data_IF_378518991675
#
_entry.id   IF_378518991675
#
_cell.length_a   1.000
_cell.length_b   1.000
_cell.length_c   1.000
_cell.angle_alpha   90.00
_cell.angle_beta   90.00
_cell.angle_gamma   90.00
#
_symmetry.space_group_name_H-M   'P 1'
#
loop_
_entity.id
_entity.type
_entity.pdbx_description
1 polymer ?
#
# COMPACT_ATOMS: atom_id res chain seq x y z
N UNK A 1 -31.77 15.35 9.71
CA UNK A 1 -31.22 13.83 9.80
C UNK A 1 -29.62 13.67 9.61
N UNK A 2 -29.00 12.63 10.36
CA UNK A 2 -27.84 12.80 9.71
C UNK A 2 -27.34 12.80 8.91
N UNK A 3 -26.03 13.39 7.79
CA UNK A 3 -26.11 13.03 6.93
C UNK A 3 -25.08 11.87 7.01
N UNK A 4 -25.15 11.20 5.67
CA UNK A 4 -24.64 9.95 5.90
C UNK A 4 -23.65 9.61 5.08
N UNK A 5 -22.49 8.98 5.14
CA UNK A 5 -20.72 9.33 5.46
C UNK A 5 -20.52 7.54 4.58
N UNK A 6 -19.97 7.81 3.75
CA UNK A 6 -19.36 6.41 2.71
C UNK A 6 -17.68 6.68 2.77
N UNK A 7 -17.01 6.04 4.04
CA UNK A 7 -15.18 6.57 4.35
C UNK A 7 -14.50 5.35 3.04
N UNK A 8 -13.49 6.30 2.66
CA UNK A 8 -12.49 5.04 1.99
C UNK A 8 -11.29 5.23 2.38
N UNK A 9 -10.40 4.33 2.67
CA UNK A 9 -9.10 4.45 3.32
C UNK A 9 -8.39 3.95 1.83
N UNK A 10 -7.24 4.93 0.92
CA UNK A 10 -6.72 4.69 -0.11
C UNK A 10 -5.33 3.96 0.19
N UNK A 11 -4.59 3.04 -0.02
CA UNK A 11 -3.31 2.42 0.06
C UNK A 11 -2.08 2.57 -0.67
N UNK A 12 -0.82 3.34 -1.30
CA UNK A 12 -0.37 3.24 -2.11
C UNK A 12 0.82 2.41 -2.19
N UNK A 13 1.52 1.67 -3.00
CA UNK A 13 2.20 0.55 -3.08
C UNK A 13 3.68 0.98 -3.71
N UNK A 14 4.18 0.40 -2.99
CA UNK A 14 5.90 0.60 -2.20
C UNK A 14 6.66 -0.62 -1.82
N UNK A 15 6.61 -1.52 -2.10
CA UNK A 15 7.23 -2.79 -1.55
C UNK A 15 7.56 -2.74 0.05
N UNK A 16 8.92 -2.69 0.29
CA UNK A 16 9.56 -2.49 1.95
C UNK A 16 8.85 -1.48 2.48
N UNK A 17 8.40 -0.44 1.60
CA UNK A 17 8.11 1.08 2.23
C UNK A 17 6.69 1.34 2.78
N UNK A 18 6.31 -0.27 2.56
CA UNK A 18 4.97 -0.35 3.87
C UNK A 18 4.77 -0.47 5.16
N UNK A 19 6.54 -0.50 5.59
CA UNK A 19 6.61 -0.36 6.98
C UNK A 19 5.95 1.11 7.62
N UNK A 20 6.72 2.57 6.48
CA UNK A 20 6.68 3.65 6.60
C UNK A 20 4.82 3.82 6.78
N UNK A 21 3.71 3.01 5.60
CA UNK A 21 2.64 3.54 6.00
C UNK A 21 2.08 2.77 7.26
N UNK A 22 2.31 1.57 7.74
CA UNK A 22 1.81 0.80 8.89
C UNK A 22 2.42 1.68 10.27
N UNK A 23 3.73 2.51 10.14
CA UNK A 23 4.03 3.24 11.51
C UNK A 23 3.19 4.42 11.04
N UNK A 24 3.11 4.79 10.44
CA UNK A 24 2.63 6.54 10.07
C UNK A 24 1.22 6.20 10.65
N UNK A 25 0.35 5.24 10.45
CA UNK A 25 -1.27 4.99 10.47
C UNK A 25 -1.26 4.76 11.60
N UNK A 26 -0.48 3.91 12.48
CA UNK A 26 -0.17 3.64 14.06
C UNK A 26 -0.77 4.52 14.77
N UNK A 27 0.96 5.18 14.70
CA UNK A 27 1.34 6.63 15.40
C UNK A 27 0.79 7.67 15.14
N UNK A 28 -0.08 7.92 14.18
CA UNK A 28 -1.40 8.71 14.33
C UNK A 28 -2.27 8.70 14.77
N UNK A 29 -2.75 7.15 14.90
CA UNK A 29 -4.19 6.91 15.32
C UNK A 29 -3.90 6.82 16.57
N UNK A 30 -2.85 6.51 17.55
CA UNK A 30 -2.64 6.59 18.72
C UNK A 30 -2.30 8.09 19.39
N UNK A 31 -2.03 8.71 18.74
CA UNK A 31 -1.27 10.28 18.92
C UNK A 31 -2.84 11.10 18.78
N UNK A 32 -3.79 10.74 17.94
CA UNK A 32 -5.30 11.38 18.21
C UNK A 32 -5.91 10.89 18.92
N UNK A 33 -5.99 9.51 19.02
CA UNK A 33 -6.84 8.92 19.95
C UNK A 33 -6.52 9.65 21.60
N UNK A 34 -4.73 9.75 22.17
CA UNK A 34 -4.59 10.36 23.18
C UNK A 34 -4.91 11.83 23.38
N UNK A 35 -5.53 12.35 22.06
CA UNK A 35 -5.66 14.03 22.46
C UNK A 35 -6.83 13.97 21.80
N UNK A 36 -7.79 13.56 21.79
CA UNK A 36 -8.77 13.15 22.13
C UNK A 36 -10.14 12.02 23.20
N UNK A 37 -8.32 12.04 23.95
CA UNK A 37 -9.03 11.44 25.64
C UNK A 37 -9.43 10.14 25.68
N UNK A 38 -8.96 9.62 24.52
CA UNK A 38 -8.91 8.01 24.54
C UNK A 38 -7.52 7.49 24.69
N UNK A 39 -7.13 7.26 26.15
CA UNK A 39 -5.69 6.95 26.48
C UNK A 39 -5.28 5.31 26.70
N UNK A 40 -6.43 4.84 26.97
CA UNK A 40 -6.30 3.57 27.43
C UNK A 40 -6.07 2.24 26.29
N UNK A 41 -6.32 2.87 24.95
CA UNK A 41 -6.27 1.79 23.63
C UNK A 41 -4.99 1.84 22.90
N UNK A 42 -3.87 0.70 23.30
CA UNK A 42 -3.10 0.44 22.42
C UNK A 42 -2.85 -0.26 21.23
N UNK A 43 -4.39 -0.87 21.02
CA UNK A 43 -4.22 -1.64 19.74
C UNK A 43 -5.62 -1.79 19.21
N UNK A 44 -5.69 -0.21 18.32
CA UNK A 44 -6.67 0.02 17.89
C UNK A 44 -7.28 -0.46 16.46
N UNK A 45 -8.56 -0.87 16.19
CA UNK A 45 -9.28 -0.97 14.85
C UNK A 45 -9.37 -0.03 14.63
N UNK A 46 -8.30 0.85 13.61
CA UNK A 46 -8.59 1.51 12.34
C UNK A 46 -9.51 1.11 11.65
N UNK A 47 -9.60 -0.05 11.15
CA UNK A 47 -10.06 -0.44 9.60
C UNK A 47 -11.52 -0.42 10.08
N UNK A 48 -12.11 -0.72 11.26
CA UNK A 48 -13.24 -0.43 11.71
C UNK A 48 -14.35 1.26 11.36
N UNK A 49 -13.42 2.12 10.73
CA UNK A 49 -13.97 3.09 10.48
C UNK A 49 -14.27 3.65 8.54
N UNK A 50 -13.60 2.79 7.97
CA UNK A 50 -13.87 2.69 7.02
C UNK A 50 -15.05 1.63 6.15
N UNK A 51 -15.80 1.91 5.23
CA UNK A 51 -16.51 1.60 4.31
C UNK A 51 -15.72 0.64 2.98
N UNK A 52 -14.70 0.85 2.71
CA UNK A 52 -14.02 0.16 1.40
C UNK A 52 -12.12 0.92 2.05
N UNK A 53 -11.53 -0.03 1.22
CA UNK A 53 -10.48 -0.08 1.57
C UNK A 53 -9.90 -0.67 0.13
N UNK A 54 -9.29 0.14 -0.10
CA UNK A 54 -8.49 -0.19 -1.66
C UNK A 54 -6.81 0.01 -1.61
N UNK A 55 -5.90 -0.88 -1.38
CA UNK A 55 -4.37 -1.04 -1.43
C UNK A 55 -3.93 -1.73 -2.89
N UNK A 56 -3.05 -1.30 -3.31
CA UNK A 56 -1.92 -1.92 -4.18
C UNK A 56 -0.55 -2.42 -3.96
N UNK A 57 -0.31 -3.49 -4.32
CA UNK A 57 1.03 -4.06 -3.52
C UNK A 57 1.47 -3.95 -1.95
N UNK A 58 2.29 -3.17 -1.76
CA UNK A 58 2.82 -3.62 -0.09
C UNK A 58 1.25 -2.67 0.67
N UNK A 59 0.36 -1.90 0.01
CA UNK A 59 -0.75 -1.24 0.35
C UNK A 59 -1.82 -2.19 0.40
N UNK A 60 -1.42 -3.25 -0.19
CA UNK A 60 -2.81 -4.45 -0.13
C UNK A 60 -2.67 -5.93 1.07
N UNK A 61 -1.48 -5.56 1.41
CA UNK A 61 -1.35 -5.61 2.45
C UNK A 61 -1.31 -5.22 3.75
N UNK A 62 -1.14 -4.09 3.93
CA UNK A 62 -1.72 -3.45 4.83
C UNK A 62 -2.71 -3.55 4.92
N UNK A 63 -4.03 -2.74 3.82
CA UNK A 63 -5.46 -3.05 3.79
C UNK A 63 -6.02 -4.11 3.91
N UNK A 64 -5.56 -5.15 3.68
CA UNK A 64 -6.14 -6.30 3.73
C UNK A 64 -5.98 -6.68 5.62
N UNK A 65 -5.01 -6.55 5.97
CA UNK A 65 -4.61 -6.38 7.40
C UNK A 65 -5.65 -5.57 8.05
N UNK A 66 -5.79 -4.18 7.74
CA UNK A 66 -6.87 -3.43 8.61
C UNK A 66 -8.16 -4.23 8.05
N UNK A 67 -9.01 -4.36 7.26
CA UNK A 67 -9.94 -4.82 6.44
C UNK A 67 -9.88 -6.43 7.77
N UNK A 68 -8.95 -7.10 7.93
CA UNK A 68 -9.32 -8.03 8.72
C UNK A 68 -9.41 -8.23 10.13
N UNK A 69 -8.78 -6.21 10.54
CA UNK A 69 -8.84 -6.02 11.98
C UNK A 69 -7.69 -6.81 13.02
N UNK A 70 -6.74 -6.54 11.87
CA UNK A 70 -5.60 -7.19 12.11
C UNK A 70 -4.72 -5.61 12.88
N UNK A 71 -3.89 -5.72 14.22
CA UNK A 71 -3.46 -4.26 14.80
C UNK A 71 -2.62 -4.05 13.67
N UNK A 72 -2.47 -2.77 13.87
CA UNK A 72 -1.03 -2.33 13.11
C UNK A 72 0.61 -2.17 13.33
N UNK A 73 0.47 -2.28 15.00
CA UNK A 73 1.54 -2.97 15.66
C UNK A 73 1.75 -4.43 14.86
N UNK A 74 1.18 -5.41 14.54
CA UNK A 74 1.34 -6.49 14.09
C UNK A 74 1.76 -6.78 12.75
N UNK A 75 1.46 -5.64 11.64
CA UNK A 75 1.74 -5.11 10.81
C UNK A 75 3.59 -4.96 10.54
N UNK A 76 3.47 -3.95 11.49
CA UNK A 76 4.71 -2.88 11.98
C UNK A 76 5.82 -4.26 12.13
N UNK A 77 5.52 -4.79 13.09
CA UNK A 77 6.72 -5.85 13.50
C UNK A 77 6.29 -7.23 12.16
N UNK A 78 5.86 -7.70 11.56
CA UNK A 78 6.12 -7.93 10.22
C UNK A 78 7.22 -7.65 9.59
N UNK A 79 6.71 -6.64 9.13
CA UNK A 79 8.42 -5.39 7.93
C UNK A 79 9.76 -5.74 8.86
N UNK A 80 9.51 -5.32 10.20
CA UNK A 80 10.84 -5.40 10.97
C UNK A 80 11.20 -6.66 11.25
N UNK A 81 10.69 -7.60 11.53
CA UNK A 81 11.39 -9.07 11.60
C UNK A 81 11.47 -9.80 10.30
N UNK A 82 10.60 -9.10 9.45
CA UNK A 82 10.72 -10.06 8.09
C UNK A 82 11.50 -9.61 6.75
N UNK A 83 11.52 -7.98 6.89
CA UNK A 83 12.10 -7.56 5.89
C UNK A 83 12.89 -8.13 5.12
N UNK A 84 13.87 -8.65 5.86
CA UNK A 84 15.33 -8.96 5.41
C UNK A 84 15.49 -10.61 4.79
N UNK A 85 14.34 -11.14 4.90
CA UNK A 85 14.25 -12.53 4.44
C UNK A 85 13.14 -12.00 3.46
N UNK A 86 12.43 -11.38 3.25
CA UNK A 86 11.67 -11.57 2.14
C UNK A 86 12.02 -10.65 0.58
N UNK A 87 13.10 -9.71 1.52
CA UNK A 87 14.21 -8.91 0.22
C UNK A 87 15.37 -9.44 0.71
N UNK A 88 15.48 -10.66 0.29
CA UNK A 88 17.21 -11.19 0.73
C UNK A 88 18.11 -10.84 -0.41
N UNK A 89 17.47 -10.45 -1.81
CA UNK A 89 18.31 -10.04 -2.70
C UNK A 89 18.40 -8.57 -3.15
N UNK A 90 18.45 -7.44 -2.33
CA UNK A 90 17.95 -6.00 -2.20
C UNK A 90 18.87 -5.77 -3.85
N UNK A 91 18.26 -4.11 -4.21
CA UNK A 91 19.36 -3.70 -5.63
C UNK A 91 20.26 -2.95 -4.72
N UNK A 92 21.51 -2.89 -4.67
CA UNK A 92 22.74 -2.06 -4.20
C UNK A 92 22.40 -0.82 -3.92
N UNK A 93 22.70 0.00 -2.73
CA UNK A 93 22.29 1.07 -2.59
C UNK A 93 22.98 2.27 -3.04
N UNK A 94 23.16 3.22 -3.88
CA UNK A 94 23.69 3.87 -4.69
C UNK A 94 24.11 5.44 -4.32
N UNK A 95 25.07 5.48 -3.83
CA UNK A 95 25.67 6.64 -3.12
C UNK A 95 26.69 7.71 -4.05
N UNK A 96 26.55 6.93 -5.06
CA UNK A 96 26.77 7.86 -6.45
C UNK A 96 28.01 7.78 -6.77
N UNK A 97 29.25 7.08 -6.67
CA UNK A 97 30.15 6.34 -6.91
C UNK A 97 30.11 5.29 -8.30
N UNK A 98 31.95 5.58 -8.92
CA UNK A 98 31.82 4.83 -9.64
C UNK A 98 31.74 3.26 -9.80
N UNK A 99 31.90 2.23 -8.49
CA UNK A 99 31.70 1.53 -7.82
C UNK A 99 30.08 1.38 -7.90
N UNK A 100 29.15 2.01 -7.63
CA UNK A 100 27.69 1.48 -7.55
C UNK A 100 27.47 1.41 -8.87
N UNK A 101 27.56 1.69 -10.25
CA UNK A 101 27.17 1.32 -11.04
C UNK A 101 28.09 -0.59 -12.02
N UNK A 102 29.35 -0.58 -10.79
CA UNK A 102 29.17 -2.01 -11.21
C UNK A 102 28.79 -3.06 -10.42
N UNK A 103 28.29 -2.60 -8.88
CA UNK A 103 27.69 -3.35 -8.36
C UNK A 103 26.02 -3.59 -8.84
N UNK A 104 25.41 -2.63 -9.37
CA UNK A 104 24.42 -2.57 -10.29
C UNK A 104 23.99 -3.86 -11.25
N UNK A 105 25.51 -3.26 -12.02
CA UNK A 105 26.05 -4.22 -13.02
C UNK A 105 25.79 -5.58 -13.08
N UNK A 106 26.78 -5.94 -12.08
CA UNK A 106 26.83 -7.38 -11.34
C UNK A 106 25.39 -7.75 -11.18
N UNK A 107 24.52 -6.91 -9.84
CA UNK A 107 23.20 -7.36 -9.67
C UNK A 107 22.28 -7.82 -10.93
N UNK A 108 22.24 -7.34 -11.61
CA UNK A 108 21.41 -7.39 -12.55
C UNK A 108 22.06 -8.29 -13.78
N UNK A 109 23.26 -8.41 -13.68
CA UNK A 109 23.36 -9.88 -14.67
C UNK A 109 23.03 -11.38 -13.89
N UNK A 110 23.58 -11.11 -12.61
CA UNK A 110 23.02 -12.18 -11.64
C UNK A 110 21.53 -12.59 -11.75
N UNK A 111 20.02 -11.53 -11.74
CA UNK A 111 19.25 -11.67 -11.72
C UNK A 111 18.52 -11.61 -13.01
N UNK A 112 19.29 -11.11 -14.01
CA UNK A 112 18.07 -11.08 -15.38
C UNK A 112 18.24 -12.26 -15.89
N UNK A 113 17.83 -13.61 -15.45
CA UNK A 113 17.24 -15.05 -16.09
C UNK A 113 16.18 -15.19 -14.93
N UNK A 114 16.07 -14.85 -13.82
CA UNK A 114 15.19 -15.22 -12.52
C UNK A 114 14.71 -13.69 -11.88
N UNK A 115 13.98 -13.61 -11.01
CA UNK A 115 13.43 -12.42 -9.94
C UNK A 115 14.35 -12.91 -8.72
N UNK A 116 14.66 -11.69 -8.24
CA UNK A 116 15.43 -10.83 -6.89
C UNK A 116 15.12 -11.82 -5.87
N UNK A 117 13.92 -12.07 -5.57
CA UNK A 117 13.64 -12.60 -4.50
C UNK A 117 12.13 -14.14 -5.00
N UNK A 118 12.57 -14.31 -3.67
CA UNK A 118 10.78 -15.62 -3.76
C UNK A 118 10.16 -15.12 -3.02
N UNK A 119 8.78 -15.71 -3.10
CA UNK A 119 7.91 -15.19 -2.14
C UNK A 119 7.72 -16.04 -0.85
N UNK A 120 8.09 -16.88 -0.77
CA UNK A 120 7.81 -17.81 0.31
C UNK A 120 8.02 -17.32 1.84
N UNK A 121 8.98 -16.24 2.13
CA UNK A 121 9.14 -15.90 3.24
C UNK A 121 7.96 -14.81 3.55
N UNK A 122 7.82 -14.18 2.44
CA UNK A 122 6.65 -13.25 2.04
C UNK A 122 4.91 -13.67 2.88
N UNK A 123 4.85 -15.14 1.87
CA UNK A 123 3.75 -15.94 2.00
C UNK A 123 3.30 -16.72 3.64
N UNK A 124 4.35 -16.87 3.90
CA UNK A 124 4.99 -17.13 5.39
C UNK A 124 4.28 -15.99 6.52
N UNK A 125 5.15 -14.82 5.98
CA UNK A 125 4.03 -13.83 6.72
C UNK A 125 3.34 -13.54 7.05
N UNK A 126 2.29 -13.72 5.60
CA UNK A 126 1.14 -12.69 5.72
C UNK A 126 0.52 -14.44 5.40
N UNK A 127 0.31 -15.43 5.58
CA UNK A 127 -0.46 -16.57 6.37
C UNK A 127 -0.36 -16.51 7.75
N UNK A 128 0.80 -16.20 8.80
CA UNK A 128 0.58 -15.57 9.86
C UNK A 128 0.22 -14.68 10.45
N UNK A 129 -0.61 -13.31 9.87
CA UNK A 129 -1.20 -12.63 10.16
C UNK A 129 -2.76 -12.74 9.49
N UNK A 130 -2.78 -13.36 8.41
CA UNK A 130 -4.15 -13.47 7.65
C UNK A 130 -4.76 -14.53 7.76
N UNK A 131 -4.15 -15.28 7.78
CA UNK A 131 -4.54 -17.09 7.76
C UNK A 131 -4.91 -17.17 6.50
N UNK A 132 -6.08 -18.19 6.58
CA UNK A 132 -6.73 -18.75 5.70
C UNK A 132 -8.15 -18.03 5.37
N UNK A 133 -7.87 -16.92 5.83
CA UNK A 133 -9.28 -16.23 5.44
C UNK A 133 -9.46 -15.88 3.75
N UNK A 134 -10.76 -16.12 3.28
CA UNK A 134 -11.12 -15.65 1.99
C UNK A 134 -11.76 -14.29 1.85
N UNK A 135 -11.56 -13.50 0.58
CA UNK A 135 -12.59 -12.09 -0.10
C UNK A 135 -13.93 -12.51 0.78
N UNK A 136 -14.73 -13.55 0.63
CA UNK A 136 -15.93 -13.19 0.81
C UNK A 136 -16.32 -13.49 2.51
N UNK A 137 -15.30 -14.14 3.22
CA UNK A 137 -15.28 -14.80 4.52
C UNK A 137 -15.13 -13.27 5.15
N UNK A 138 -13.89 -12.59 4.84
CA UNK A 138 -13.93 -11.00 5.20
C UNK A 138 -14.97 -10.24 5.33
N UNK A 139 -15.42 -10.12 4.43
CA UNK A 139 -16.46 -9.16 4.21
C UNK A 139 -17.76 -9.69 4.87
N UNK A 140 -18.44 -11.06 5.24
CA UNK A 140 -19.46 -11.58 5.93
C UNK A 140 -18.88 -11.10 7.30
N UNK A 141 -17.77 -11.07 7.85
CA UNK A 141 -17.30 -10.99 9.10
C UNK A 141 -17.05 -9.69 9.43
N UNK A 142 -16.79 -8.84 8.64
CA UNK A 142 -15.90 -7.03 8.85
C UNK A 142 -17.13 -6.36 8.28
N UNK A 143 -18.20 -6.47 7.45
CA UNK A 143 -18.76 -6.01 6.48
C UNK A 143 -18.09 -4.82 5.66
N UNK A 144 -16.59 -4.90 5.66
CA UNK A 144 -15.50 -3.98 4.95
C UNK A 144 -15.39 -4.30 3.46
N UNK A 145 -15.88 -3.03 2.42
CA UNK A 145 -14.93 -3.95 1.26
C UNK A 145 -13.73 -3.89 0.81
N UNK A 146 -12.95 -4.67 0.42
CA UNK A 146 -11.59 -4.68 0.00
C UNK A 146 -11.31 -4.85 -1.17
N UNK A 147 -10.93 -4.15 -2.26
CA UNK A 147 -10.58 -3.80 -3.56
C UNK A 147 -9.11 -3.73 -3.79
N UNK A 148 -8.44 -4.84 -4.60
CA UNK A 148 -6.76 -5.02 -4.60
C UNK A 148 -6.60 -5.26 -6.21
N UNK A 149 -5.87 -4.30 -6.54
CA UNK A 149 -5.34 -3.82 -7.74
C UNK A 149 -4.13 -4.96 -8.16
N UNK A 150 -3.91 -5.19 -9.33
CA UNK A 150 -3.38 -6.27 -9.90
C UNK A 150 -3.58 -6.35 -11.74
N UNK A 151 -2.27 -7.27 -12.09
CA UNK A 151 -2.45 -7.59 -13.57
C UNK A 151 -2.13 -8.93 -13.89
N UNK A 152 -3.79 -9.29 -14.54
CA UNK A 152 -3.20 -10.81 -15.08
C UNK A 152 -2.63 -10.66 -16.64
N UNK A 153 -1.63 -10.98 -16.30
CA UNK A 153 -0.53 -11.46 -16.81
C UNK A 153 -0.13 -12.56 -18.04
N UNK A 154 -1.29 -13.29 -18.25
CA UNK A 154 -2.50 -14.26 -19.11
C UNK A 154 -2.71 -13.25 -20.19
N UNK A 155 -3.57 -12.27 -19.79
CA UNK A 155 -4.65 -11.50 -20.54
C UNK A 155 -3.92 -9.84 -20.89
N UNK A 156 -2.98 -9.70 -20.37
CA UNK A 156 -2.29 -8.42 -20.57
C UNK A 156 -3.09 -7.17 -19.66
N UNK A 157 -4.87 -7.76 -18.91
CA UNK A 157 -5.65 -6.84 -18.65
C UNK A 157 -5.55 -6.73 -17.30
N UNK A 158 -6.21 -5.29 -16.66
CA UNK A 158 -6.02 -4.89 -15.33
C UNK A 158 -7.11 -5.68 -14.56
N UNK A 159 -7.13 -6.06 -13.68
CA UNK A 159 -7.71 -7.22 -12.07
C UNK A 159 -7.60 -6.27 -11.19
N UNK A 160 -9.15 -5.68 -10.68
CA UNK A 160 -9.30 -5.47 -9.44
C UNK A 160 -9.73 -6.67 -9.05
N UNK A 161 -9.47 -7.47 -7.87
CA UNK A 161 -9.74 -8.62 -6.46
C UNK A 161 -10.73 -7.82 -5.61
N UNK A 162 -12.08 -7.85 -5.87
CA UNK A 162 -12.81 -7.41 -4.97
C UNK A 162 -13.92 -8.17 -4.23
N UNK A 163 -13.81 -8.08 -2.31
CA UNK A 163 -14.79 -8.63 -1.92
C UNK A 163 -16.53 -8.55 -2.38
N UNK A 164 -17.24 -9.64 -2.18
CA UNK A 164 -18.57 -9.21 -2.72
C UNK A 164 -19.65 -8.44 -1.98
N UNK A 165 -19.16 -6.90 -1.72
CA UNK A 165 -19.83 -5.73 -1.56
C UNK A 165 -20.91 -5.01 -2.42
N UNK A 166 -21.23 -5.80 -3.25
CA UNK A 166 -22.33 -6.40 -4.60
C UNK A 166 -22.67 -7.32 -4.92
N UNK A 167 -23.92 -7.22 -5.12
CA UNK A 167 -24.29 -8.77 -5.58
C UNK A 167 -23.53 -9.54 -7.12
N UNK A 168 -23.42 -8.81 -7.77
CA UNK A 168 -22.88 -9.16 -8.84
C UNK A 168 -21.36 -9.60 -8.59
N UNK A 169 -20.67 -9.19 -7.43
CA UNK A 169 -19.32 -9.62 -7.54
C UNK A 169 -19.24 -10.75 -6.72
N UNK A 170 -19.10 -12.01 -7.00
CA UNK A 170 -19.10 -13.45 -6.81
C UNK A 170 -17.50 -14.12 -7.14
N UNK A 171 -16.99 -13.82 -8.96
CA UNK A 171 -15.75 -14.19 -9.16
C UNK A 171 -14.37 -13.88 -8.33
N UNK A 172 -14.50 -13.58 -7.44
CA UNK A 172 -13.26 -13.39 -6.19
C UNK A 172 -13.79 -14.27 -5.15
N UNK A 173 -14.60 -14.20 -4.60
CA UNK A 173 -15.39 -14.84 -3.62
C UNK A 173 -14.15 -15.78 -2.50
N UNK A 174 -14.21 -16.59 -3.28
CA UNK A 174 -13.12 -18.02 -3.02
C UNK A 174 -11.64 -17.66 -3.09
N UNK A 175 -11.21 -16.63 -3.56
CA UNK A 175 -9.73 -16.09 -3.12
C UNK A 175 -8.93 -15.69 -1.82
N UNK A 176 -8.48 -16.52 -1.18
CA UNK A 176 -7.24 -16.14 0.13
C UNK A 176 -6.90 -15.06 -0.12
N UNK A 177 -7.35 -14.13 0.81
CA UNK A 177 -6.44 -12.75 1.40
C UNK A 177 -5.16 -12.83 1.16
N UNK A 178 -4.58 -14.24 1.58
CA UNK A 178 -2.86 -14.20 1.55
C UNK A 178 -2.21 -14.30 -0.04
N UNK A 179 -3.50 -14.89 -1.26
CA UNK A 179 -2.89 -14.75 -2.66
C UNK A 179 -3.72 -13.74 -3.01
N UNK A 180 -4.48 -12.82 -2.93
CA UNK A 180 -4.57 -11.79 -3.41
C UNK A 180 -3.62 -10.42 -3.23
N UNK A 181 -2.86 -10.46 -2.02
CA UNK A 181 -2.00 -9.85 -1.49
C UNK A 181 -0.45 -9.77 -2.61
N UNK A 182 -0.10 -11.38 -2.50
CA UNK A 182 0.79 -12.21 -3.44
C UNK A 182 0.40 -11.56 -4.61
N UNK A 183 -0.13 -11.68 -5.15
CA UNK A 183 -0.37 -11.58 -6.92
C UNK A 183 -0.16 -9.87 -6.93
N UNK A 184 -0.64 -9.24 -5.86
CA UNK A 184 -1.18 -7.58 -6.23
C UNK A 184 0.69 -6.87 -5.86
N UNK A 185 1.34 -7.33 -5.05
CA UNK A 185 2.94 -7.57 -4.70
C UNK A 185 3.89 -8.19 -5.43
N UNK A 186 3.51 -8.88 -6.52
CA UNK A 186 4.58 -9.90 -7.85
C UNK A 186 4.87 -8.46 -8.68
N UNK A 187 5.95 -7.56 -7.95
CA UNK A 187 6.36 -6.63 -8.83
C UNK A 187 7.59 -7.21 -9.88
N UNK A 188 7.43 -6.68 -10.98
CA UNK A 188 8.70 -7.36 -11.87
C UNK A 188 9.88 -7.45 -11.60
N UNK A 189 10.89 -8.39 -12.29
CA UNK A 189 12.01 -7.97 -11.43
C UNK A 189 12.32 -8.37 -10.11
N UNK A 190 11.70 -8.11 -9.48
CA UNK A 190 11.65 -8.37 -8.16
C UNK A 190 10.94 -9.56 -7.28
N UNK A 191 9.74 -9.57 -7.58
CA UNK A 191 9.50 -11.13 -7.35
C UNK A 191 9.04 -12.03 -8.62
N UNK A 192 8.68 -13.29 -9.01
CA UNK A 192 8.36 -14.07 -9.52
C UNK A 192 6.54 -13.56 -10.05
N UNK A 193 6.30 -13.88 -11.20
CA UNK A 193 4.69 -13.79 -11.39
C UNK A 193 4.02 -14.71 -10.68
N UNK A 194 2.60 -14.00 -9.74
CA UNK A 194 1.99 -15.35 -9.14
C UNK A 194 0.84 -16.19 -9.48
N UNK A 195 1.37 -17.02 -9.51
CA UNK A 195 0.12 -18.25 -9.99
C UNK A 195 -0.72 -18.49 -8.48
N UNK A 196 -2.10 -18.19 -9.04
CA UNK A 196 -3.25 -18.62 -8.75
C UNK A 196 -4.24 -19.64 -9.52
N UNK A 197 -4.63 -21.01 -8.28
CA UNK A 197 -5.57 -21.98 -9.21
C UNK A 197 -6.59 -21.14 -8.81
N UNK A 198 -7.38 -21.23 -10.23
CA UNK A 198 -9.13 -20.52 -9.75
C UNK A 198 -9.77 -21.21 -8.97
N UNK A 199 -10.49 -21.10 -7.70
CA UNK A 199 -10.44 -21.53 -6.45
C UNK A 199 -12.32 -22.29 -7.05
N UNK A 200 -12.89 -22.00 -8.04
CA UNK A 200 -14.15 -22.39 -8.38
C UNK A 200 -14.20 -23.85 -9.15
N UNK A 201 -13.07 -23.94 -9.64
CA UNK A 201 -12.96 -25.35 -10.06
C UNK A 201 -12.77 -25.65 -11.50
N UNK A 202 -12.56 -24.41 -11.95
CA UNK A 202 -11.97 -24.30 -13.37
C UNK A 202 -10.95 -25.12 -13.81
N UNK A 203 -9.88 -25.33 -12.87
CA UNK A 203 -8.16 -26.31 -12.85
C UNK A 203 -7.33 -25.19 -13.46
N UNK A 204 -7.91 -23.66 -13.93
CA UNK A 204 -7.33 -23.23 -14.73
C UNK A 204 -6.23 -22.00 -13.51
N UNK A 205 -5.29 -21.84 -14.12
CA UNK A 205 -4.21 -21.37 -13.12
C UNK A 205 -3.84 -19.87 -13.78
N UNK A 206 -4.72 -18.48 -12.78
CA UNK A 206 -4.44 -17.36 -13.55
C UNK A 206 -2.71 -16.70 -13.36
N UNK A 207 -2.54 -16.09 -13.73
CA UNK A 207 -0.95 -15.64 -13.19
C UNK A 207 -1.11 -14.30 -12.95
N UNK A 208 -0.24 -13.42 -12.09
CA UNK A 208 -1.08 -12.09 -12.09
C UNK A 208 0.63 -11.66 -11.47
N UNK A 209 0.47 -10.12 -11.82
CA UNK A 209 1.65 -9.27 -11.50
C UNK A 209 1.26 -7.81 -11.16
N UNK A 210 2.22 -7.20 -9.91
CA UNK A 210 2.06 -6.67 -9.33
C UNK A 210 1.21 -5.21 -9.63
N UNK A 211 -0.43 -4.91 -9.07
CA UNK A 211 -0.95 -3.52 -9.58
C UNK A 211 -0.64 -2.21 -9.48
N UNK A 212 0.74 -1.96 -9.16
CA UNK A 212 1.48 -0.87 -9.32
C UNK A 212 1.75 -0.50 -11.01
N UNK A 213 2.11 -1.22 -12.16
CA UNK A 213 2.17 -0.99 -12.72
C UNK A 213 1.09 -0.09 -13.29
N UNK A 214 -0.26 0.23 -13.16
CA UNK A 214 -1.13 0.81 -13.49
C UNK A 214 -2.14 1.70 -12.42
N UNK A 215 -1.84 1.18 -11.56
CA UNK A 215 -2.92 1.53 -9.95
C UNK A 215 -1.98 1.54 -9.12
N UNK A 216 -0.41 2.39 -8.93
CA UNK A 216 0.28 2.29 -7.59
C UNK A 216 -0.36 2.86 -6.57
N UNK A 217 -1.43 4.20 -7.21
CA UNK A 217 -1.68 5.54 -6.16
C UNK A 217 -3.49 4.45 -6.54
N UNK A 218 -4.04 3.95 -6.20
CA UNK A 218 -5.54 3.14 -6.25
C UNK A 218 -6.54 3.76 -5.54
N UNK A 219 -6.32 5.60 -5.58
CA UNK A 219 -7.24 5.95 -5.00
C UNK A 219 -8.22 6.68 -5.99
N UNK A 220 -8.00 6.45 -7.21
CA UNK A 220 -9.10 6.71 -8.50
C UNK A 220 -10.49 5.36 -8.22
N UNK A 221 -9.60 4.01 -8.12
CA UNK A 221 -9.98 2.89 -7.95
C UNK A 221 -10.83 3.20 -6.81
N UNK A 222 -10.62 3.39 -5.48
CA UNK A 222 -11.24 3.40 -4.53
C UNK A 222 -12.61 4.59 -4.34
N UNK A 223 -12.44 5.81 -5.12
CA UNK A 223 -13.56 6.76 -5.89
C UNK A 223 -14.60 6.46 -6.46
N UNK A 224 -13.91 5.77 -7.58
CA UNK A 224 -14.97 4.99 -8.72
C UNK A 224 -15.61 3.98 -8.30
N UNK A 225 -15.12 3.21 -7.33
CA UNK A 225 -16.08 2.21 -6.34
C UNK A 225 -17.33 2.77 -5.54
N UNK A 226 -16.48 3.22 -5.01
CA UNK A 226 -17.59 4.10 -3.44
C UNK A 226 -18.67 5.08 -4.55
N UNK A 227 -18.03 5.73 -5.46
CA UNK A 227 -19.77 6.47 -5.97
C UNK A 227 -20.66 4.96 -6.74
N UNK A 228 -19.85 3.87 -7.39
CA UNK A 228 -20.68 3.12 -7.61
C UNK A 228 -21.59 2.60 -5.91
N UNK A 229 -21.03 2.07 -4.81
CA UNK A 229 -21.26 1.57 -4.35
C UNK A 229 -22.52 2.02 -2.72
N UNK A 230 -21.88 3.31 -2.67
CA UNK A 230 -22.19 4.52 -1.65
C UNK A 230 -23.82 4.75 -2.20
N UNK A 231 -24.77 5.17 -0.71
CA UNK A 231 -25.94 5.15 -1.23
C UNK A 231 -26.23 7.06 -2.03
N UNK A 232 -26.97 7.16 -2.47
CA UNK A 232 -26.39 8.24 -3.56
C UNK A 232 -26.64 9.92 -3.02
N UNK A 233 -27.60 9.95 -1.90
CA UNK A 233 -27.55 11.04 -0.48
C UNK A 233 -26.18 11.04 0.02
N UNK A 234 -25.03 10.10 0.05
CA UNK A 234 -24.40 9.66 1.33
C UNK A 234 -23.16 10.56 0.49
N UNK A 235 -22.09 11.41 1.51
CA UNK A 235 -20.85 11.97 1.30
C UNK A 235 -19.94 10.95 1.17
N UNK A 236 -18.99 11.38 0.15
CA UNK A 236 -17.52 9.99 -0.08
C UNK A 236 -16.30 11.04 0.64
N UNK A 237 -16.18 10.28 1.51
CA UNK A 237 -14.63 10.33 2.41
C UNK A 237 -13.95 10.06 2.29
N UNK A 238 -12.93 10.57 1.51
CA UNK A 238 -11.55 9.60 1.38
C UNK A 238 -9.95 9.79 1.78
N UNK A 239 -9.68 9.04 2.72
CA UNK A 239 -8.38 9.45 3.35
C UNK A 239 -7.12 8.36 2.05
N UNK A 240 -6.40 9.21 1.76
CA UNK A 240 -5.25 8.62 0.52
C UNK A 240 -3.95 8.69 1.48
N UNK A 241 -2.88 7.42 1.60
CA UNK A 241 -1.67 7.51 2.15
C UNK A 241 -1.32 7.02 1.14
N UNK A 242 0.55 7.94 1.72
CA UNK A 242 1.83 7.14 0.26
C UNK A 242 2.41 6.56 1.04
N UNK A 243 3.45 6.08 0.66
CA UNK A 243 4.97 5.25 1.52
C UNK A 243 5.67 5.79 1.43
N UNK A 244 5.78 7.52 1.58
CA UNK A 244 7.19 8.08 1.85
C UNK A 244 8.07 8.43 1.09
N UNK A 245 8.07 7.70 -0.21
CA UNK A 245 8.95 7.46 -1.07
C UNK A 245 9.06 9.32 -2.08
N UNK A 246 10.05 9.46 -1.90
CA UNK A 246 10.14 10.99 -3.03
C UNK A 246 10.53 10.36 -4.31
N UNK A 247 10.07 11.01 -5.43
CA UNK A 247 11.07 10.68 -7.24
C UNK A 247 12.22 11.10 -7.16
N UNK A 248 12.92 10.23 -7.19
CA UNK A 248 14.43 10.21 -7.38
C UNK A 248 14.40 10.96 -9.05
N UNK A 249 14.59 12.42 -8.52
CA UNK A 249 15.30 13.47 -9.47
C UNK A 249 16.47 13.72 -10.08
N UNK A 250 16.62 12.59 -11.32
CA UNK A 250 18.01 12.85 -11.91
C UNK A 250 17.98 13.92 -12.80
N UNK A 251 18.78 14.89 -12.93
CA UNK A 251 18.91 15.50 -13.61
C UNK A 251 19.77 14.77 -15.03
N UNK A 252 19.08 14.47 -16.24
CA UNK A 252 19.69 14.25 -17.19
C UNK A 252 20.58 15.03 -17.65
N UNK A 253 22.07 14.77 -18.18
CA UNK A 253 22.55 15.08 -19.09
C UNK A 253 22.56 15.04 -19.83
N UNK A 254 22.80 15.62 -21.64
CA UNK A 254 23.21 15.06 -22.72
C UNK A 254 23.36 13.62 -23.24
N UNK A 255 24.26 13.16 -22.34
CA UNK A 255 24.70 12.17 -22.74
C UNK A 255 23.82 10.85 -21.76
N UNK A 256 23.49 10.78 -20.88
CA UNK A 256 22.38 10.21 -19.91
C UNK A 256 20.75 10.18 -21.40
N UNK A 257 20.74 10.94 -21.77
CA UNK A 257 19.28 10.79 -22.49
C UNK A 257 19.50 9.88 -23.68
N UNK A 258 20.62 9.06 -24.48
CA UNK A 258 20.48 8.35 -25.26
C UNK A 258 21.07 7.12 -24.52
N UNK A 259 19.71 6.37 -23.89
CA UNK A 259 19.61 5.11 -23.09
C UNK A 259 19.65 4.00 -23.68
N UNK A 260 20.33 2.88 -23.73
CA UNK A 260 19.73 1.53 -23.86
C UNK A 260 19.49 0.54 -22.99
N UNK A 261 19.31 -0.90 -22.71
CA UNK A 261 19.14 -1.69 -21.71
C UNK A 261 19.85 -1.43 -20.57
N UNK A 262 21.26 -1.83 -20.94
CA UNK A 262 22.01 -1.22 -19.75
C UNK A 262 21.83 0.81 -19.07
N UNK A 263 21.60 1.14 -19.63
CA UNK A 263 21.57 2.26 -19.59
C UNK A 263 19.57 2.82 -17.88
N UNK A 264 19.40 1.90 -19.22
CA UNK A 264 17.90 1.59 -17.98
C UNK A 264 17.96 0.72 -16.75
N UNK A 265 19.26 0.17 -16.56
CA UNK A 265 19.18 -0.93 -16.16
C UNK A 265 18.43 -2.06 -15.77
N UNK A 266 18.74 -2.62 -16.89
CA UNK A 266 17.69 -4.12 -17.02
C UNK A 266 16.18 -3.56 -17.37
N UNK A 267 15.90 -2.41 -16.72
CA UNK A 267 14.14 -1.88 -16.77
C UNK A 267 13.38 -1.66 -15.33
N UNK A 268 14.73 -1.65 -14.47
CA UNK A 268 14.25 -1.28 -13.63
C UNK A 268 14.07 0.04 -13.17
N UNK A 269 14.25 0.89 -13.86
CA UNK A 269 14.43 2.84 -13.73
C UNK A 269 13.29 2.53 -14.78
N UNK A 270 13.16 1.96 -15.28
CA UNK A 270 11.54 2.30 -16.43
C UNK A 270 10.29 1.37 -15.32
N UNK A 271 10.38 0.46 -14.49
CA UNK A 271 9.07 0.15 -13.73
C UNK A 271 9.27 1.03 -12.76
N UNK A 272 10.03 1.46 -12.06
CA UNK A 272 10.13 2.55 -10.60
C UNK A 272 9.24 3.82 -11.80
N UNK A 273 10.00 3.86 -12.52
CA UNK A 273 9.55 5.66 -13.38
C UNK A 273 8.29 5.55 -13.36
N UNK A 274 7.48 4.58 -13.87
CA UNK A 274 6.21 3.90 -14.63
C UNK A 274 5.51 4.34 -12.95
N UNK A 275 5.63 3.38 -12.38
CA UNK A 275 5.29 3.42 -10.62
C UNK A 275 5.03 4.84 -10.14
N UNK A 276 6.13 6.01 -10.16
CA UNK A 276 6.20 6.84 -9.59
C UNK A 276 4.73 7.96 -10.62
N UNK A 277 4.84 7.65 -11.58
CA UNK A 277 4.48 8.85 -12.99
C UNK A 277 2.31 8.71 -12.78
N UNK A 278 2.17 7.14 -13.00
CA UNK A 278 1.49 6.75 -12.51
C UNK A 278 0.85 7.37 -10.99
N UNK A 279 1.51 7.40 -10.36
CA UNK A 279 1.15 7.91 -8.73
C UNK A 279 0.64 9.30 -8.93
N UNK A 280 1.55 10.18 -9.39
CA UNK A 280 1.53 11.44 -9.57
C UNK A 280 0.35 11.59 -10.36
N UNK A 281 -0.73 11.26 -11.70
CA UNK A 281 -1.38 11.37 -12.35
C UNK A 281 -1.97 11.50 -12.06
N UNK A 282 -2.43 10.09 -11.10
CA UNK A 282 -4.17 9.56 -10.66
C UNK A 282 -3.94 10.42 -9.24
N UNK A 283 -2.92 11.15 -8.93
CA UNK A 283 -3.30 12.52 -7.83
C UNK A 283 -4.06 13.52 -7.92
N UNK A 284 -3.57 13.81 -9.25
CA UNK A 284 -3.78 15.30 -9.76
C UNK A 284 -5.47 14.75 -10.40
N UNK A 285 -6.04 13.63 -11.05
CA UNK A 285 -6.86 13.34 -11.45
C UNK A 285 -8.32 12.79 -10.35
N UNK A 286 -8.10 12.08 -9.23
CA UNK A 286 -8.57 12.38 -7.92
C UNK A 286 -8.67 14.01 -7.70
N UNK A 287 -8.00 14.59 -7.42
CA UNK A 287 -8.46 16.14 -7.41
C UNK A 287 -9.28 16.80 -8.31
N UNK A 288 -9.12 16.55 -9.49
CA UNK A 288 -10.00 17.05 -10.41
C UNK A 288 -11.85 16.17 -10.39
N UNK A 289 -11.88 15.23 -10.10
CA UNK A 289 -12.70 14.33 -9.41
C UNK A 289 -13.39 14.55 -9.02
N UNK A 290 -12.98 15.23 -7.75
CA UNK A 290 -13.53 15.58 -6.58
C UNK A 290 -14.00 16.92 -6.61
N UNK A 291 -13.42 18.00 -7.48
CA UNK A 291 -14.06 19.11 -7.77
C UNK A 291 -15.54 19.09 -8.64
N UNK A 292 -15.35 18.09 -9.77
CA UNK A 292 -16.41 17.84 -10.65
C UNK A 292 -17.90 17.09 -10.28
N UNK A 293 -17.19 16.15 -8.77
CA UNK A 293 -18.34 15.36 -8.37
C UNK A 293 -19.15 15.85 -7.47
N UNK A 294 -18.75 17.29 -6.74
CA UNK A 294 -19.14 18.13 -5.80
C UNK A 294 -19.49 17.47 -4.21
N UNK A 295 -19.23 15.73 -4.17
CA UNK A 295 -19.82 14.71 -3.69
C UNK A 295 -18.70 14.04 -3.27
N UNK A 296 -17.60 14.02 -3.10
CA UNK A 296 -16.29 13.78 -2.80
C UNK A 296 -15.60 14.40 -1.90
N UNK A 297 -15.04 14.28 -0.53
CA UNK A 297 -13.93 14.94 -0.06
C UNK A 297 -12.62 13.97 -0.15
N UNK A 298 -11.56 14.37 0.01
CA UNK A 298 -10.15 14.04 -0.43
C UNK A 298 -9.46 14.32 0.54
N UNK A 299 -8.55 14.03 1.34
CA UNK A 299 -7.49 13.82 2.42
C UNK A 299 -6.60 13.01 2.14
N UNK A 300 -5.36 13.72 1.42
CA UNK A 300 -3.93 12.72 1.42
C UNK A 300 -3.01 12.92 2.47
N UNK A 301 -2.78 12.30 3.17
CA UNK A 301 -2.07 12.58 4.46
C UNK A 301 0.00 13.35 3.96
N UNK A 302 0.47 13.99 4.49
CA UNK A 302 1.72 14.82 4.34
C UNK A 302 2.43 13.58 4.50
N UNK A 303 3.71 13.29 3.26
CA UNK A 303 5.17 12.77 3.55
C UNK A 303 5.78 13.76 3.82
N UNK A 304 6.74 13.62 5.11
CA UNK A 304 8.32 14.49 5.47
C UNK A 304 9.00 14.42 3.98
N UNK A 305 9.52 15.66 4.41
CA UNK A 305 10.60 15.91 2.88
C UNK A 305 11.88 14.69 3.20
N UNK A 306 12.19 14.32 1.85
CA UNK A 306 13.59 13.41 1.90
C UNK A 306 14.92 14.05 1.85
N UNK A 307 15.63 13.83 2.90
CA UNK A 307 16.64 14.80 2.74
C UNK A 307 17.66 14.17 1.84
N UNK A 308 18.59 13.98 1.17
CA UNK A 308 19.36 13.79 0.12
C UNK A 308 20.16 12.22 0.36
N UNK A 309 20.73 11.91 1.91
CA UNK A 309 21.31 11.27 2.48
C UNK A 309 20.62 9.80 2.61
N UNK A 310 19.12 10.28 2.63
CA UNK A 310 17.78 9.08 2.92
C UNK A 310 17.52 8.58 1.30
N UNK A 311 17.44 8.69 0.73
CA UNK A 311 17.55 8.66 -0.67
C UNK A 311 17.96 7.29 -0.94
N UNK A 312 18.86 6.71 -0.23
CA UNK A 312 19.53 5.39 -0.74
C UNK A 312 18.93 4.09 -0.07
N UNK A 313 18.12 4.70 1.00
CA UNK A 313 17.37 3.84 1.76
C UNK A 313 16.17 3.34 2.03
N UNK A 314 15.47 4.30 0.77
CA UNK A 314 14.18 4.53 -0.03
C UNK A 314 13.80 3.40 -0.92
N UNK A 315 14.98 2.58 -1.46
CA UNK A 315 14.54 1.74 -2.55
C UNK A 315 13.45 0.50 -2.23
N UNK A 316 12.78 -0.12 -2.98
CA UNK A 316 11.43 -1.08 -2.90
C UNK A 316 11.72 -1.77 -2.82
N UNK A 317 13.32 -2.72 -2.62
CA UNK A 317 13.64 -3.76 -1.58
C UNK A 317 14.40 -3.94 -0.69
N UNK A 318 14.81 -2.78 -0.55
CA UNK A 318 16.11 -2.15 0.61
C UNK A 318 15.60 -2.76 1.93
N UNK A 319 15.16 -3.79 2.06
CA UNK A 319 15.07 -4.71 3.85
C UNK A 319 16.25 -4.76 4.52
N UNK A 320 16.64 -3.94 4.55
CA UNK A 320 17.95 -3.95 5.48
C UNK A 320 17.45 -3.41 6.90
N UNK A 321 17.85 -3.82 8.06
CA UNK A 321 18.07 -2.98 9.33
C UNK A 321 17.54 -1.70 9.61
N UNK A 322 18.88 -1.02 8.57
CA UNK A 322 18.95 0.37 8.59
C UNK A 322 18.22 1.09 7.82
N UNK A 323 17.66 0.34 6.97
CA UNK A 323 16.98 1.43 6.11
C UNK A 323 15.20 0.80 6.45
N UNK A 324 14.85 0.15 7.20
CA UNK A 324 13.88 -0.19 8.02
C UNK A 324 13.50 1.25 9.08
N UNK A 325 14.84 1.21 9.94
CA UNK A 325 15.04 2.10 11.06
C UNK A 325 14.65 3.42 10.48
N UNK A 326 15.13 4.07 8.78
CA UNK A 326 15.29 5.09 8.44
C UNK A 326 13.56 5.16 8.33
N UNK A 327 13.19 4.44 7.70
CA UNK A 327 11.19 4.15 7.39
C UNK A 327 10.62 4.79 8.24
N UNK A 328 10.88 4.37 9.73
CA UNK A 328 10.01 4.44 11.06
C UNK A 328 10.69 5.90 11.38
N UNK A 329 11.85 6.31 11.03
CA UNK A 329 11.94 7.76 11.51
C UNK A 329 11.55 8.48 11.08
N UNK A 330 11.08 8.75 9.54
CA UNK A 330 10.44 9.71 8.90
C UNK A 330 8.94 9.17 9.02
N UNK A 331 8.07 8.01 9.31
CA UNK A 331 7.01 7.75 9.48
C UNK A 331 6.67 8.62 10.71
N UNK A 332 7.56 8.61 11.94
CA UNK A 332 7.00 9.57 13.08
C UNK A 332 7.21 11.12 12.46
N UNK A 333 8.17 11.62 11.84
CA UNK A 333 7.80 12.80 11.70
C UNK A 333 7.14 13.24 10.55
N UNK A 334 6.40 12.33 9.84
CA UNK A 334 5.47 12.68 8.87
C UNK A 334 3.73 12.29 10.00
N UNK A 335 4.41 11.86 11.09
CA UNK A 335 3.06 11.58 12.49
C UNK A 335 3.33 13.30 12.40
N UNK A 336 3.98 13.72 13.08
CA UNK A 336 4.42 15.15 13.63
C UNK A 336 3.60 16.24 12.18
N UNK A 337 3.96 16.25 11.73
CA UNK A 337 3.35 17.11 10.39
C UNK A 337 2.10 17.21 10.48
N UNK A 338 1.47 15.41 10.39
CA UNK A 338 -0.33 15.15 9.89
C UNK A 338 -0.86 16.19 11.63
N UNK A 339 -0.44 15.35 12.13
CA UNK A 339 -1.03 15.45 13.77
C UNK A 339 -1.17 16.80 14.42
N UNK A 340 0.08 18.01 13.66
CA UNK A 340 -0.08 19.34 13.52
C UNK A 340 -0.81 20.14 12.99
N UNK A 341 -0.92 19.31 11.74
CA UNK A 341 -1.70 20.06 10.30
C UNK A 341 -3.70 19.81 10.49
N UNK A 342 -4.00 18.63 11.38
CA UNK A 342 -5.21 17.94 11.89
C UNK A 342 -5.75 18.18 13.15
N UNK A 343 -5.02 19.46 14.01
CA UNK A 343 -5.18 19.62 15.06
C UNK A 343 -4.84 21.46 15.26
N UNK A 344 -4.16 21.49 13.99
CA UNK A 344 -3.91 23.41 14.30
C UNK A 344 -5.34 24.41 14.19
N UNK A 345 -6.43 23.84 14.23
CA UNK A 345 -8.11 24.89 14.28
C UNK A 345 -8.05 25.63 13.35
N UNK A 346 -7.30 25.35 12.14
CA UNK A 346 -7.43 25.74 10.93
C UNK A 346 -8.81 24.68 10.12
N UNK A 347 -9.92 25.28 9.60
CA UNK A 347 -10.88 24.90 9.80
C UNK A 347 -11.32 24.46 8.17
N UNK A 348 -10.96 23.10 7.86
CA UNK A 348 -11.12 22.85 6.60
C UNK A 348 -12.12 20.99 6.58
N UNK A 349 -13.19 21.29 5.57
CA UNK A 349 -13.89 19.84 5.66
C UNK A 349 -13.21 18.43 5.72
N UNK A 350 -11.69 18.70 4.68
CA UNK A 350 -10.70 17.46 4.81
C UNK A 350 -10.10 17.53 5.89
N UNK A 351 -9.65 18.02 6.77
CA UNK A 351 -9.26 18.04 8.46
C UNK A 351 -10.15 17.41 8.89
N UNK A 352 -11.32 17.80 9.03
CA UNK A 352 -12.10 17.65 10.05
C UNK A 352 -12.94 15.69 9.65
N UNK A 353 -12.83 15.42 8.48
CA UNK A 353 -12.92 14.58 7.92
C UNK A 353 -11.68 13.43 8.43
N UNK A 354 -10.54 13.68 8.11
CA UNK A 354 -9.52 12.61 8.81
C UNK A 354 -9.22 12.71 9.93
N UNK A 355 -9.34 13.71 10.98
CA UNK A 355 -9.17 13.84 12.51
C UNK A 355 -10.45 12.85 13.10
N UNK A 356 -11.46 12.95 12.61
CA UNK A 356 -12.60 12.18 12.62
C UNK A 356 -12.30 10.50 13.02
N UNK A 357 -11.41 9.83 11.32
CA UNK A 357 -11.36 8.84 11.28
C UNK A 357 -10.59 8.05 11.98
N UNK A 358 -9.86 9.06 12.70
CA UNK A 358 -8.94 8.56 13.63
C UNK A 358 -9.02 9.18 15.05
N UNK A 359 -10.20 9.30 15.11
CA UNK A 359 -10.49 9.61 16.81
C UNK A 359 -11.54 8.47 16.65
N UNK A 360 -12.08 8.09 18.64
CA UNK A 360 -12.65 7.68 18.94
C UNK A 360 -12.30 5.92 18.17
N UNK A 361 -11.30 5.51 18.34
CA UNK A 361 -11.39 4.12 17.69
C UNK A 361 -11.33 3.05 18.91
N UNK A 362 -12.17 2.12 18.35
CA UNK A 362 -12.23 0.76 19.50
C UNK A 362 -11.04 -0.35 19.29
N UNK A 363 -10.94 -0.85 19.99
CA UNK A 363 -10.01 -1.74 20.80
C UNK A 363 -10.05 -2.92 19.33
N UNK A 364 -9.20 -3.48 19.20
CA UNK A 364 -9.00 -4.76 18.41
C UNK A 364 -9.03 -5.83 19.76
N UNK A 365 -10.29 -6.87 18.74
CA UNK A 365 -10.93 -8.15 19.76
C UNK A 365 -10.08 -9.12 18.98
N UNK A 366 -9.37 -9.25 18.14
CA UNK A 366 -8.83 -10.19 17.61
C UNK A 366 -7.62 -10.83 18.17
N UNK A 367 -7.60 -11.92 19.00
CA UNK A 367 -5.96 -12.04 20.10
C UNK A 367 -5.06 -12.32 19.02
N UNK A 368 -3.86 -12.02 19.60
CA UNK A 368 -2.68 -11.98 18.52
C UNK A 368 -2.33 -13.11 18.38
N UNK A 369 -1.86 -13.45 17.34
CA UNK A 369 -1.12 -14.98 16.77
C UNK A 369 0.06 -15.15 17.90
N UNK A 370 0.13 -16.11 18.12
CA UNK A 370 0.97 -16.32 19.65
C UNK A 370 2.13 -16.72 18.69
N UNK A 371 3.28 -16.25 19.32
CA UNK A 371 4.65 -15.94 18.58
C UNK A 371 5.11 -17.59 19.00
N UNK A 372 5.49 -17.95 17.79
CA UNK A 372 5.76 -19.30 17.80
C UNK A 372 7.67 -19.00 17.76
#
# INVERSE_FOLDING_TARGET
MAEKTFRVLSLDGGGVRGIYTASLLQQLALRIGRFSGNDAVSRVDLGAKFDLIVGTSTGSIVGAALAAGVPLEDVVDLYRTRSKYIFHSPQPIQRGGFLDKFRVGIWALRHGPRAANQPAALSEALQFILGDETMEQLYRRRGIALCVPTVDATTNRAWVFKTPHLQRLTRDNAYQLVDVCLASAAAPIYFPVHGVKDPDGGGQTHWFVDGGLWANNPVLVGIVEALEVAPPDARIEVLSVGTGGAPKSNLLTPKQANRGTFGWKGGVDIVSMSLESQATVTAYLAKQLVVSTGRVTLHRLQDSPVAPEEAGYLGLDTGTEEAIAHMEKRASRSTDINFSDLTSGVDSAERRMALDMFSNLAEVLRPCPRRR
#
